data_IF_704705971429
#
_entry.id   IF_704705971429
#
_cell.length_a   1.000
_cell.length_b   1.000
_cell.length_c   1.000
_cell.angle_alpha   90.00
_cell.angle_beta   90.00
_cell.angle_gamma   90.00
#
_symmetry.space_group_name_H-M   'P 1'
#
loop_
_entity.id
_entity.type
_entity.pdbx_description
1 polymer ?
#
# COMPACT_ATOMS: atom_id res chain seq x y z
N UNK A 1 3.90 -37.45 9.43
CA UNK A 1 3.82 -36.39 8.72
C UNK A 1 3.93 -35.02 9.36
N UNK A 2 4.74 -34.25 9.46
CA UNK A 2 5.43 -33.24 9.84
C UNK A 2 3.99 -32.15 9.76
N UNK A 3 4.06 -31.33 11.21
CA UNK A 3 4.26 -29.56 11.51
C UNK A 3 3.02 -29.10 11.20
N UNK A 4 2.38 -28.18 12.27
CA UNK A 4 1.77 -27.13 12.26
C UNK A 4 0.45 -26.82 11.84
N UNK A 5 -0.54 -26.74 12.75
CA UNK A 5 -1.39 -25.40 13.24
C UNK A 5 -2.71 -24.86 12.55
N UNK A 6 -3.67 -24.94 13.52
CA UNK A 6 -5.23 -24.71 13.25
C UNK A 6 -5.09 -23.02 12.66
N UNK A 7 -5.51 -23.19 11.37
CA UNK A 7 -5.95 -21.93 10.43
C UNK A 7 -7.49 -21.63 11.20
N UNK A 8 -7.46 -20.83 12.46
CA UNK A 8 -9.03 -20.57 12.40
C UNK A 8 -9.23 -19.38 11.98
N UNK A 9 -9.99 -19.83 11.03
CA UNK A 9 -11.04 -18.57 10.70
C UNK A 9 -10.08 -16.90 10.42
N UNK A 10 -10.22 -16.90 9.36
CA UNK A 10 -10.29 -15.16 9.05
C UNK A 10 -10.10 -15.04 7.16
N UNK A 11 -11.71 -15.02 7.23
CA UNK A 11 -11.69 -14.60 5.39
C UNK A 11 -11.29 -13.09 5.86
N UNK A 12 -10.13 -12.49 5.03
CA UNK A 12 -10.44 -11.13 4.57
C UNK A 12 -11.82 -10.52 4.51
N UNK A 13 -11.44 -9.14 5.26
CA UNK A 13 -13.12 -8.41 5.41
C UNK A 13 -13.38 -7.69 4.18
N UNK A 14 -14.72 -7.60 3.87
CA UNK A 14 -15.18 -7.00 2.85
C UNK A 14 -14.20 -5.63 2.29
N UNK A 15 -13.98 -4.81 3.37
CA UNK A 15 -13.33 -3.50 3.29
C UNK A 15 -11.57 -3.93 2.42
N UNK A 16 -11.31 -5.07 3.05
CA UNK A 16 -9.78 -5.23 2.99
C UNK A 16 -9.79 -5.74 1.32
N UNK A 17 -10.66 -6.46 0.91
CA UNK A 17 -11.17 -7.07 -0.27
C UNK A 17 -10.84 -6.12 -1.06
N UNK A 18 -12.12 -4.85 -1.28
CA UNK A 18 -11.95 -4.12 -1.44
C UNK A 18 -10.82 -3.17 -1.54
N UNK A 19 -10.43 -2.96 -0.71
CA UNK A 19 -9.03 -1.71 -0.45
C UNK A 19 -7.74 -2.39 -1.25
N UNK A 20 -7.89 -3.74 -1.24
CA UNK A 20 -6.85 -4.31 -2.07
C UNK A 20 -6.89 -4.25 -3.70
N UNK A 21 -8.47 -4.91 -4.17
CA UNK A 21 -8.50 -4.44 -5.50
C UNK A 21 -8.36 -2.90 -6.38
N UNK A 22 -8.86 -1.77 -5.05
CA UNK A 22 -8.80 -0.42 -5.54
C UNK A 22 -6.78 -0.51 -5.73
N UNK A 23 -6.04 -0.97 -4.51
CA UNK A 23 -4.51 -0.96 -4.65
C UNK A 23 -4.32 -1.70 -6.21
N UNK A 24 -4.49 -3.07 -6.57
CA UNK A 24 -4.33 -3.74 -7.28
C UNK A 24 -4.49 -2.51 -9.08
N UNK A 25 -5.33 -2.05 -8.73
CA UNK A 25 -5.97 -1.03 -10.06
C UNK A 25 -5.25 0.40 -10.13
N UNK A 26 -5.17 0.43 -9.08
CA UNK A 26 -4.31 1.73 -8.94
C UNK A 26 -2.99 1.58 -8.83
N UNK A 27 -2.38 0.60 -8.91
CA UNK A 27 -1.16 0.25 -8.96
C UNK A 27 0.09 -0.73 -10.47
N UNK A 28 -1.93 -1.16 -11.14
CA UNK A 28 -1.87 -1.83 -12.43
C UNK A 28 -1.23 -3.63 -12.15
N UNK A 29 -1.38 -3.97 -11.03
CA UNK A 29 -1.08 -5.41 -10.67
C UNK A 29 -1.84 -6.26 -10.38
N UNK A 30 -1.49 -7.84 -10.87
CA UNK A 30 -2.31 -8.78 -10.58
C UNK A 30 -2.95 -9.15 -9.06
N UNK A 31 -4.67 -9.28 -8.87
CA UNK A 31 -4.50 -10.23 -7.43
C UNK A 31 -4.01 -11.50 -7.41
N UNK A 32 -3.60 -11.64 -6.32
CA UNK A 32 -3.32 -12.92 -5.89
C UNK A 32 -4.58 -13.89 -6.13
N UNK A 33 -4.66 -15.20 -6.52
CA UNK A 33 -5.66 -16.25 -6.56
C UNK A 33 -6.14 -16.71 -5.07
N UNK A 34 -5.26 -16.23 -3.76
CA UNK A 34 -6.20 -16.54 -2.86
C UNK A 34 -6.27 -15.24 -2.08
N UNK A 35 -5.94 -14.43 -2.93
CA UNK A 35 -6.31 -13.04 -1.88
C UNK A 35 -8.08 -12.95 -1.29
N UNK A 36 -8.65 -13.71 -1.93
CA UNK A 36 -10.15 -13.33 -1.47
C UNK A 36 -10.63 -14.84 -0.25
N UNK A 37 -10.10 -15.62 -0.69
CA UNK A 37 -9.67 -17.04 0.61
C UNK A 37 -8.57 -16.47 1.87
N UNK A 38 -7.61 -15.91 1.62
CA UNK A 38 -6.17 -16.35 2.55
C UNK A 38 -6.37 -15.11 3.29
N UNK A 39 -6.87 -14.32 4.47
CA UNK A 39 -6.29 -12.67 5.15
C UNK A 39 -4.83 -13.02 4.99
N UNK A 40 -3.87 -13.56 5.25
CA UNK A 40 -2.45 -13.11 5.52
C UNK A 40 -2.22 -13.06 4.22
N UNK A 41 -2.59 -13.25 2.98
CA UNK A 41 -2.16 -13.22 1.54
C UNK A 41 -2.85 -11.74 1.23
N UNK A 42 -4.13 -11.60 1.44
CA UNK A 42 -4.63 -10.38 1.68
C UNK A 42 -4.15 -9.35 2.32
N UNK A 43 -3.38 -9.35 3.79
CA UNK A 43 -2.85 -8.51 4.51
C UNK A 43 -1.55 -8.33 3.62
N UNK A 44 -0.22 -8.94 3.37
CA UNK A 44 0.66 -9.01 2.96
C UNK A 44 0.73 -8.12 1.56
N UNK A 45 -0.44 -8.19 0.55
CA UNK A 45 -0.90 -7.35 -0.34
C UNK A 45 -0.98 -5.97 0.20
N UNK A 46 -1.94 -6.25 0.99
CA UNK A 46 -2.69 -4.52 1.66
C UNK A 46 -1.63 -3.82 1.94
N UNK A 47 -0.38 -4.47 2.60
CA UNK A 47 0.56 -3.87 3.61
C UNK A 47 1.61 -3.30 2.61
N UNK A 48 2.19 -4.25 1.08
CA UNK A 48 2.73 -3.69 0.75
C UNK A 48 2.09 -2.50 -0.30
N UNK A 49 0.97 -3.21 -0.57
CA UNK A 49 0.81 -1.18 -1.62
C UNK A 49 0.16 -0.51 -0.72
N UNK A 50 -0.12 -0.23 0.64
CA UNK A 50 -0.33 0.82 1.12
C UNK A 50 0.51 1.15 1.82
N UNK A 51 1.71 0.67 2.06
CA UNK A 51 3.07 1.23 2.32
C UNK A 51 3.61 1.73 1.10
N UNK A 52 3.18 1.32 0.19
CA UNK A 52 4.11 1.93 -0.73
C UNK A 52 3.63 3.39 -1.91
N UNK A 53 4.12 4.50 -2.00
CA UNK A 53 3.27 5.42 -2.39
C UNK A 53 3.05 5.48 -3.81
N UNK A 54 1.35 5.22 -3.87
CA UNK A 54 0.98 5.86 -5.60
C UNK A 54 1.64 6.44 -5.97
N UNK A 55 2.03 6.32 -7.23
CA UNK A 55 2.57 6.94 -8.11
C UNK A 55 2.11 8.52 -8.55
N UNK A 56 0.82 8.60 -8.76
CA UNK A 56 0.07 10.35 -8.27
C UNK A 56 0.60 10.78 -6.94
N UNK A 57 0.69 9.98 -5.88
CA UNK A 57 1.03 10.88 -4.39
C UNK A 57 3.08 11.48 -4.75
N UNK A 58 3.43 10.38 -5.21
CA UNK A 58 4.69 10.89 -5.63
C UNK A 58 5.07 12.23 -6.82
N UNK A 59 4.54 12.18 -7.66
CA UNK A 59 4.12 13.30 -9.07
C UNK A 59 3.67 14.24 -8.04
N UNK A 60 3.19 14.13 -6.98
CA UNK A 60 2.56 15.61 -6.29
C UNK A 60 2.99 16.15 -5.62
N UNK A 61 4.21 15.00 -4.94
CA UNK A 61 5.18 15.42 -3.85
C UNK A 61 6.09 16.42 -4.36
N UNK A 62 6.58 15.74 -6.05
CA UNK A 62 7.97 15.94 -6.65
C UNK A 62 7.33 17.27 -6.92
N UNK A 63 6.39 17.47 -7.25
CA UNK A 63 5.82 19.20 -7.73
C UNK A 63 6.02 20.14 -7.02
N UNK A 64 5.47 19.83 -5.67
CA UNK A 64 5.39 20.60 -4.03
C UNK A 64 6.91 20.82 -4.20
N UNK A 65 7.76 19.68 -4.44
CA UNK A 65 9.23 19.61 -4.05
C UNK A 65 10.39 20.82 -4.87
N UNK A 66 9.83 21.17 -6.25
CA UNK A 66 10.07 21.75 -7.47
C UNK A 66 9.60 23.32 -6.63
N UNK A 67 8.55 23.08 -6.67
CA UNK A 67 7.73 24.87 -6.33
C UNK A 67 8.28 25.41 -5.12
N UNK A 68 8.71 24.82 -4.12
CA UNK A 68 9.33 25.08 -2.72
C UNK A 68 10.60 25.18 -2.55
N UNK A 69 11.04 24.58 -3.38
CA UNK A 69 13.27 24.07 -4.30
C UNK A 69 13.00 23.20 -2.58
N UNK A 70 12.54 22.32 -1.98
CA UNK A 70 12.50 20.89 -1.44
C UNK A 70 13.15 19.61 -2.16
N UNK A 71 13.81 18.99 -1.14
CA UNK A 71 13.91 17.52 -1.92
C UNK A 71 12.95 16.75 -0.98
N UNK A 72 12.11 15.61 -1.72
CA UNK A 72 11.50 14.85 -0.57
C UNK A 72 13.00 13.74 -0.41
N UNK A 73 12.98 13.18 1.08
CA UNK A 73 13.70 12.15 1.10
C UNK A 73 13.87 11.16 0.94
N UNK A 74 14.75 9.90 0.81
CA UNK A 74 14.17 8.69 -0.17
C UNK A 74 13.47 7.70 1.01
N UNK A 75 13.34 7.90 2.47
CA UNK A 75 12.48 7.44 3.25
C UNK A 75 11.01 7.84 2.91
N UNK A 76 10.85 8.79 2.35
CA UNK A 76 9.36 9.48 2.41
C UNK A 76 9.10 9.16 1.00
N UNK A 77 9.87 8.80 0.36
CA UNK A 77 9.29 8.35 -1.28
C UNK A 77 9.53 6.54 -1.07
N UNK A 78 9.84 6.28 0.11
CA UNK A 78 9.23 4.82 0.02
C UNK A 78 8.13 4.73 0.89
N UNK A 79 7.60 5.20 1.53
CA UNK A 79 6.54 5.04 2.70
C UNK A 79 5.46 5.81 2.38
N UNK A 80 4.26 5.52 1.71
CA UNK A 80 3.29 6.19 1.30
C UNK A 80 2.56 6.95 2.53
N UNK A 81 2.47 6.78 3.64
CA UNK A 81 2.58 7.40 5.07
C UNK A 81 3.38 8.58 5.30
N UNK A 82 4.60 8.61 4.93
CA UNK A 82 5.91 9.61 5.22
C UNK A 82 5.25 10.95 4.01
N UNK A 83 5.20 10.02 3.08
CA UNK A 83 5.04 10.83 1.95
C UNK A 83 3.55 11.52 1.77
N UNK A 84 2.54 11.09 2.33
CA UNK A 84 1.18 12.15 2.47
C UNK A 84 1.77 12.59 3.80
N UNK A 85 2.28 12.51 4.66
CA UNK A 85 2.68 13.80 5.93
C UNK A 85 3.37 14.82 5.28
N UNK A 86 4.37 14.40 4.26
CA UNK A 86 5.56 15.01 3.92
C UNK A 86 4.56 16.58 2.80
N UNK A 87 4.09 15.69 2.11
CA UNK A 87 2.66 16.09 1.13
C UNK A 87 1.97 17.22 1.89
N UNK A 88 1.03 16.87 3.15
CA UNK A 88 0.15 17.29 3.59
C UNK A 88 0.69 18.85 4.49
N UNK A 89 2.47 18.58 4.96
CA UNK A 89 2.95 19.72 5.65
C UNK A 89 3.72 20.63 4.71
N UNK A 90 3.53 20.42 2.97
CA UNK A 90 4.27 20.98 2.46
C UNK A 90 3.15 21.41 1.05
N UNK A 91 2.02 21.38 1.30
CA UNK A 91 0.99 21.67 0.32
C UNK A 91 0.72 22.90 0.02
#
# INVERSE_FOLDING_TARGET
MADANEKRKSAPTEKMIAAGKAAAERHGVKLPQDFETDFDVCKQFLDEYLTKPSPKALSFAERIATDKGLTIPDEVRLNAKELSAWIDANK
#
